data_IF_023101312840
#
_entry.id   IF_023101312840
#
_cell.length_a   1.000
_cell.length_b   1.000
_cell.length_c   1.000
_cell.angle_alpha   90.00
_cell.angle_beta   90.00
_cell.angle_gamma   90.00
#
_symmetry.space_group_name_H-M   'P 1'
#
loop_
_entity.id
_entity.type
_entity.pdbx_description
1 polymer ?
#
# COMPACT_ATOMS: atom_id res chain seq x y z
N UNK A 1 7.32 -4.71 -6.59
CA UNK A 1 8.88 -3.80 -6.38
C UNK A 1 9.60 -4.97 -5.22
N UNK A 2 9.29 -6.03 -5.08
CA UNK A 2 9.81 -7.14 -3.89
C UNK A 2 11.53 -7.08 -4.38
N UNK A 3 11.61 -7.74 -5.82
CA UNK A 3 13.03 -7.47 -5.89
C UNK A 3 13.92 -6.43 -6.03
N UNK A 4 13.38 -5.52 -6.59
CA UNK A 4 14.59 -4.35 -5.71
C UNK A 4 14.70 -4.33 -4.16
N UNK A 5 13.62 -4.21 -3.55
CA UNK A 5 13.47 -4.08 -1.72
C UNK A 5 14.89 -5.70 -1.47
N UNK A 6 14.77 -6.82 -1.63
CA UNK A 6 15.35 -7.54 -1.68
C UNK A 6 17.04 -7.44 -2.05
N UNK A 7 17.22 -6.71 -3.22
CA UNK A 7 18.16 -6.61 -3.85
C UNK A 7 18.94 -5.40 -2.92
N UNK A 8 18.36 -4.14 -2.63
CA UNK A 8 18.89 -3.57 -1.45
C UNK A 8 19.09 -4.06 -0.27
N UNK A 9 18.68 -4.93 0.18
CA UNK A 9 19.00 -5.25 1.65
C UNK A 9 19.99 -6.41 1.62
N UNK A 10 19.72 -6.81 0.26
CA UNK A 10 21.05 -8.03 0.34
C UNK A 10 22.52 -7.28 0.16
N UNK A 11 21.93 -5.69 -0.12
CA UNK A 11 23.61 -4.71 -0.11
C UNK A 11 23.73 -3.83 0.77
N UNK A 12 22.65 -3.81 1.60
CA UNK A 12 22.97 -2.83 2.90
C UNK A 12 21.76 -3.43 3.83
N UNK A 13 22.12 -4.94 4.84
CA UNK A 13 21.38 -5.52 5.28
C UNK A 13 20.86 -4.84 6.61
N UNK A 14 21.47 -3.46 7.39
CA UNK A 14 21.38 -2.86 8.77
C UNK A 14 20.19 -1.63 7.76
N UNK A 15 19.90 -1.43 6.62
CA UNK A 15 18.93 -0.32 6.17
C UNK A 15 17.74 -0.09 6.74
N UNK A 16 17.15 0.89 6.93
CA UNK A 16 15.79 1.40 7.23
C UNK A 16 14.99 1.66 6.11
N UNK A 17 14.02 1.05 5.66
CA UNK A 17 13.49 1.36 4.12
C UNK A 17 12.19 1.92 4.48
N UNK A 18 11.62 2.43 3.81
CA UNK A 18 10.21 3.38 4.29
C UNK A 18 9.53 3.30 2.69
N UNK A 19 8.52 2.73 2.47
CA UNK A 19 7.55 2.49 1.29
C UNK A 19 6.54 3.41 1.51
N UNK A 20 6.67 3.85 0.05
CA UNK A 20 5.52 5.10 -0.13
C UNK A 20 4.99 4.62 -1.64
N UNK A 21 3.63 4.80 -1.99
CA UNK A 21 3.38 4.85 -3.05
C UNK A 21 1.54 5.49 -2.96
N UNK A 22 1.36 5.98 -4.02
CA UNK A 22 0.42 6.74 -4.51
C UNK A 22 -0.65 6.22 -5.56
N UNK A 23 -2.06 5.82 -5.24
CA UNK A 23 -2.74 5.42 -6.85
C UNK A 23 -2.38 4.06 -6.74
N UNK A 24 -1.75 3.76 -8.01
CA UNK A 24 -1.76 2.09 -8.42
C UNK A 24 -0.44 1.99 -7.84
N UNK A 25 0.64 2.97 -7.40
CA UNK A 25 1.74 2.67 -6.61
C UNK A 25 1.64 2.34 -5.13
N UNK A 26 0.39 2.86 -4.77
CA UNK A 26 0.23 2.45 -3.84
C UNK A 26 -0.42 1.06 -3.07
N UNK A 27 -0.86 0.40 -4.46
CA UNK A 27 -1.10 -1.26 -4.81
C UNK A 27 -0.30 -2.04 -4.84
N UNK A 28 1.35 -1.31 -5.48
CA UNK A 28 2.42 -2.12 -5.48
C UNK A 28 2.60 -1.87 -4.42
N UNK A 29 3.27 -1.12 -3.22
CA UNK A 29 3.77 -0.80 -2.20
C UNK A 29 2.79 -1.98 -1.48
N UNK A 30 1.23 -2.41 -1.59
CA UNK A 30 0.85 -3.15 -0.87
C UNK A 30 0.93 -4.80 -1.24
N UNK A 31 1.21 -4.83 -2.34
CA UNK A 31 1.72 -6.24 -3.07
C UNK A 31 2.90 -7.04 -3.09
N UNK A 32 3.79 -5.38 -2.61
CA UNK A 32 4.91 -5.51 -2.14
C UNK A 32 5.04 -6.17 -0.90
N UNK A 33 4.33 -6.01 -0.13
CA UNK A 33 4.43 -5.74 1.64
C UNK A 33 3.81 -7.58 1.84
N UNK A 34 2.42 -7.96 0.96
CA UNK A 34 1.75 -9.04 1.64
C UNK A 34 1.49 -9.89 0.35
N UNK A 35 1.89 -9.35 -0.51
CA UNK A 35 1.85 -10.29 -1.77
C UNK A 35 0.52 -9.58 -3.09
N UNK A 36 0.39 -10.36 -3.93
CA UNK A 36 -0.76 -9.86 -4.88
C UNK A 36 -1.87 -10.53 -4.43
N UNK A 37 -2.94 -10.19 -4.33
CA UNK A 37 -4.15 -10.76 -4.40
C UNK A 37 -5.69 -10.43 -4.91
N UNK A 38 -5.13 -9.32 -5.90
CA UNK A 38 -6.60 -8.54 -6.26
C UNK A 38 -6.67 -8.98 -7.71
N UNK A 39 -7.96 -9.73 -7.91
CA UNK A 39 -8.44 -10.34 -9.30
C UNK A 39 -8.86 -8.78 -10.28
N UNK A 40 -8.40 -8.89 -11.29
CA UNK A 40 -8.78 -8.24 -11.93
C UNK A 40 -7.53 -6.82 -12.52
N UNK A 41 -6.69 -7.29 -12.01
CA UNK A 41 -5.32 -5.93 -11.60
C UNK A 41 -4.17 -6.38 -12.88
N UNK A 42 -4.37 -5.67 -14.07
CA UNK A 42 -4.04 -6.49 -15.13
C UNK A 42 -5.25 -6.38 -16.06
N UNK A 43 -6.57 -5.89 -16.09
CA UNK A 43 -7.50 -5.88 -17.00
C UNK A 43 -7.02 -4.05 -17.74
N UNK A 44 -6.11 -3.32 -17.32
CA UNK A 44 -6.30 -1.76 -17.44
C UNK A 44 -7.91 -1.66 -17.37
N UNK A 45 -7.40 -0.14 -16.80
CA UNK A 45 -8.67 0.95 -17.39
C UNK A 45 -8.70 1.22 -18.80
N UNK A 46 -9.70 0.01 -19.59
CA UNK A 46 -10.21 -0.05 -20.88
C UNK A 46 -9.46 -1.23 -21.28
N UNK A 47 -9.64 -2.48 -20.72
CA UNK A 47 -9.39 -3.87 -21.49
C UNK A 47 -8.06 -4.29 -22.04
N UNK A 48 -6.93 -3.28 -22.07
CA UNK A 48 -5.81 -3.20 -23.18
C UNK A 48 -4.57 -3.59 -22.35
N UNK A 49 -4.80 -4.28 -21.32
CA UNK A 49 -3.43 -4.98 -20.83
C UNK A 49 -3.91 -6.10 -19.84
N UNK A 50 -3.91 -7.62 -20.95
CA UNK A 50 -3.76 -8.99 -20.51
C UNK A 50 -2.59 -9.28 -19.49
N UNK A 51 -2.96 -8.42 -18.39
CA UNK A 51 -1.92 -8.74 -16.80
C UNK A 51 -2.55 -10.20 -16.53
N UNK A 52 -2.15 -11.62 -16.78
CA UNK A 52 -1.71 -12.80 -16.63
C UNK A 52 -2.42 -12.71 -14.57
N UNK A 53 -2.85 -13.52 -14.25
CA UNK A 53 -3.07 -13.56 -12.68
C UNK A 53 -1.49 -13.51 -12.65
N UNK A 54 -1.15 -12.96 -11.82
CA UNK A 54 0.31 -12.50 -10.88
C UNK A 54 0.37 -13.42 -10.14
N UNK A 55 0.97 -14.43 -10.43
CA UNK A 55 1.12 -15.72 -10.31
C UNK A 55 1.36 -15.42 -8.63
N UNK A 56 0.55 -15.67 -7.66
CA UNK A 56 0.72 -15.44 -6.40
C UNK A 56 2.08 -14.81 -5.74
N UNK A 57 2.21 -14.03 -6.19
CA UNK A 57 4.21 -13.99 -5.28
C UNK A 57 3.73 -13.33 -3.59
N UNK A 58 4.52 -14.26 -3.20
CA UNK A 58 4.57 -13.98 -1.43
C UNK A 58 4.95 -12.16 -1.70
N UNK A 59 4.50 -11.53 -0.90
CA UNK A 59 5.15 -10.44 -0.35
C UNK A 59 6.84 -10.53 0.06
N UNK A 60 7.21 -9.69 0.36
CA UNK A 60 8.83 -9.64 1.18
C UNK A 60 9.02 -10.79 1.92
N UNK A 61 9.85 -11.73 1.41
CA UNK A 61 10.31 -12.71 2.69
C UNK A 61 10.70 -12.13 4.19
N UNK A 62 10.50 -13.25 4.78
CA UNK A 62 10.26 -13.02 6.21
C UNK A 62 11.48 -12.44 6.82
N UNK A 63 12.86 -12.50 6.16
CA UNK A 63 14.00 -12.15 6.48
C UNK A 63 14.18 -11.12 6.27
N UNK A 64 13.18 -10.28 5.12
CA UNK A 64 13.61 -8.72 4.70
C UNK A 64 12.54 -7.92 5.25
N UNK A 65 11.52 -8.68 6.15
CA UNK A 65 10.42 -7.55 6.50
C UNK A 65 10.94 -7.15 7.86
N UNK A 66 12.20 -6.98 8.34
CA UNK A 66 12.37 -6.17 9.82
C UNK A 66 13.10 -5.14 9.37
N UNK A 67 13.47 -4.82 7.66
CA UNK A 67 13.90 -4.06 7.15
C UNK A 67 13.33 -2.52 6.87
N UNK A 68 11.61 -2.87 7.32
CA UNK A 68 10.68 -2.13 6.52
C UNK A 68 10.55 -1.40 7.90
N UNK A 69 10.39 -0.31 7.93
CA UNK A 69 10.23 0.71 9.39
C UNK A 69 9.18 1.52 9.06
N UNK A 70 8.38 2.00 7.87
CA UNK A 70 7.33 2.31 7.40
C UNK A 70 7.27 2.12 6.15
N UNK A 71 5.43 2.02 5.75
CA UNK A 71 4.78 2.12 4.83
C UNK A 71 3.72 2.78 4.55
N UNK A 72 3.39 4.02 3.29
CA UNK A 72 2.90 5.06 3.26
C UNK A 72 2.06 4.70 2.01
N UNK A 73 0.22 4.46 1.87
CA UNK A 73 -0.18 4.24 0.73
C UNK A 73 -1.22 5.44 0.50
N UNK A 74 -1.84 6.00 -0.10
CA UNK A 74 -2.33 7.23 -0.56
C UNK A 74 -3.10 6.80 -1.81
N UNK A 75 -4.42 6.57 -1.08
CA UNK A 75 -5.42 6.59 -2.80
C UNK A 75 -5.00 5.27 -2.77
N UNK A 76 -4.94 4.03 -2.90
CA UNK A 76 -5.01 2.46 -2.90
C UNK A 76 -6.33 2.48 -3.90
N UNK A 77 -6.28 1.74 -4.82
CA UNK A 77 -7.68 1.31 -5.39
C UNK A 77 -7.66 -0.17 -4.64
N UNK A 78 -6.94 -0.82 -3.71
CA UNK A 78 -7.41 -2.20 -3.33
C UNK A 78 -7.37 -1.83 -2.11
N UNK A 79 -7.70 -1.01 -1.64
CA UNK A 79 -8.15 -0.47 -0.22
C UNK A 79 -9.78 -1.69 0.08
N UNK A 80 -9.62 -2.00 1.61
CA UNK A 80 -10.92 -2.62 2.20
C UNK A 80 -10.66 -1.69 3.47
N UNK A 81 -12.23 -1.13 3.82
CA UNK A 81 -12.82 -0.56 4.71
C UNK A 81 -12.43 -1.42 6.24
N UNK A 82 -11.99 -0.93 7.36
CA UNK A 82 -11.88 -1.14 8.81
C UNK A 82 -10.93 -2.35 9.28
N UNK A 83 -9.76 -1.74 8.72
CA UNK A 83 -8.29 -2.29 9.00
C UNK A 83 -7.64 -0.84 10.17
N UNK A 84 -6.69 -1.39 10.91
CA UNK A 84 -5.94 -0.61 11.69
C UNK A 84 -4.99 0.57 11.35
N UNK A 85 -4.48 0.25 10.19
CA UNK A 85 -3.81 0.68 9.67
C UNK A 85 -4.71 2.09 8.30
N UNK A 86 -5.97 1.65 8.36
CA UNK A 86 -6.84 2.81 7.33
C UNK A 86 -6.53 4.15 8.73
N UNK A 87 -6.34 5.40 7.57
CA UNK A 87 -6.10 6.79 7.47
C UNK A 87 -7.08 7.50 6.45
N UNK A 88 -7.99 8.65 6.99
CA UNK A 88 -8.92 9.22 6.23
C UNK A 88 -10.66 9.02 6.52
N UNK A 89 -10.93 9.03 5.75
CA UNK A 89 -12.76 9.08 5.29
C UNK A 89 -13.64 7.96 5.18
N UNK A 90 -12.62 7.23 3.85
CA UNK A 90 -13.64 6.15 3.75
C UNK A 90 -14.16 5.07 4.55
N UNK A 91 -15.16 4.72 3.96
CA UNK A 91 -16.05 3.40 4.85
C UNK A 91 -16.60 2.18 3.88
N UNK A 92 -15.80 2.65 2.21
CA UNK A 92 -16.08 1.85 1.06
C UNK A 92 -14.72 1.12 0.81
N UNK A 93 -14.90 -0.03 -0.03
CA UNK A 93 -13.97 -0.80 -0.98
C UNK A 93 -13.69 0.15 -1.70
N UNK A 94 -12.22 0.20 -2.57
CA UNK A 94 -12.46 0.54 -3.79
C UNK A 94 -12.36 -0.11 -5.01
N UNK A 95 -11.98 0.23 -5.77
CA UNK A 95 -12.24 -0.37 -7.07
C UNK A 95 -11.68 -1.56 -7.26
N UNK A 96 -10.36 -1.89 -6.85
CA UNK A 96 -9.71 -3.41 -6.61
C UNK A 96 -9.69 -4.32 -5.23
N UNK A 97 -10.60 -3.91 -4.77
CA UNK A 97 -10.36 -4.65 -3.29
C UNK A 97 -8.95 -5.74 -3.06
N UNK A 98 -8.53 -5.63 -2.24
CA UNK A 98 -7.65 -6.86 -2.13
C UNK A 98 -8.52 -7.94 -0.85
N UNK A 99 -7.64 -9.05 -1.46
CA UNK A 99 -8.54 -10.36 -0.54
C UNK A 99 -7.58 -11.17 0.79
N UNK A 100 -6.54 -10.13 1.10
CA UNK A 100 -5.15 -11.08 1.52
C UNK A 100 -5.16 -9.81 2.74
N UNK A 101 -5.67 -8.90 2.92
CA UNK A 101 -5.81 -7.44 4.27
C UNK A 101 -5.16 -7.79 5.31
N UNK A 102 -5.68 -9.46 6.15
CA UNK A 102 -5.30 -9.98 7.16
C UNK A 102 -3.68 -9.53 7.31
N UNK A 103 -3.12 -10.10 6.25
CA UNK A 103 -1.60 -10.47 6.28
C UNK A 103 -1.18 -9.44 6.96
N UNK A 104 -1.42 -8.15 6.72
CA UNK A 104 -0.54 -7.18 7.29
C UNK A 104 -0.14 -7.37 8.63
N UNK A 105 -1.03 -7.86 9.47
CA UNK A 105 -1.15 -8.01 10.99
C UNK A 105 -0.48 -9.63 10.97
N UNK A 106 -0.29 -10.34 9.72
CA UNK A 106 0.39 -11.71 10.31
C UNK A 106 1.73 -11.29 9.81
N UNK A 107 2.15 -10.59 8.91
CA UNK A 107 3.65 -10.76 8.38
C UNK A 107 4.28 -9.11 9.78
N UNK A 108 3.62 -8.92 10.33
CA UNK A 108 4.20 -8.07 11.40
C UNK A 108 3.87 -6.28 10.90
N UNK A 109 3.35 -6.23 9.84
CA UNK A 109 2.99 -4.46 9.58
C UNK A 109 1.97 -3.81 10.18
N UNK A 110 0.82 -4.07 10.54
CA UNK A 110 -0.32 -3.82 10.82
C UNK A 110 0.38 -2.48 11.17
N UNK A 111 1.54 -2.13 12.59
CA UNK A 111 1.72 -0.86 13.04
C UNK A 111 2.48 -0.06 12.55
N UNK A 112 2.98 -0.40 11.21
CA UNK A 112 3.93 0.09 10.61
C UNK A 112 3.15 0.95 9.29
N UNK A 113 1.94 0.50 8.65
CA UNK A 113 1.37 1.05 7.51
C UNK A 113 0.68 2.39 7.91
N UNK A 114 0.22 3.11 7.19
CA UNK A 114 -0.68 4.63 6.87
C UNK A 114 -1.26 4.02 5.57
N UNK A 115 -2.39 3.93 5.42
CA UNK A 115 -3.03 4.13 4.56
C UNK A 115 -4.30 4.85 4.11
N UNK A 116 -4.14 5.94 3.53
CA UNK A 116 -5.29 6.95 3.38
C UNK A 116 -5.90 6.86 2.68
N UNK A 117 -7.52 7.15 2.70
CA UNK A 117 -8.52 7.06 1.62
C UNK A 117 -9.69 7.76 1.95
N UNK A 118 -10.42 8.60 1.22
CA UNK A 118 -11.35 8.92 1.64
C UNK A 118 -12.56 9.33 0.92
N UNK A 119 -13.77 9.52 1.44
CA UNK A 119 -15.04 9.70 0.74
C UNK A 119 -15.00 10.43 0.03
N UNK A 120 -15.58 9.65 -1.37
CA UNK A 120 -15.76 10.52 -3.06
C UNK A 120 -14.44 9.91 -3.83
N UNK A 121 -13.05 9.50 -3.09
CA UNK A 121 -12.48 9.05 -4.30
C UNK A 121 -12.64 8.23 -5.29
N UNK A 122 -12.17 8.63 -6.31
CA UNK A 122 -12.89 7.43 -7.23
C UNK A 122 -12.24 6.41 -7.46
N UNK A 123 -11.14 6.06 -6.81
CA UNK A 123 -10.33 4.71 -7.15
C UNK A 123 -10.53 3.65 -5.68
N UNK A 124 -10.16 4.55 -4.56
CA UNK A 124 -9.73 3.82 -3.02
C UNK A 124 -11.37 3.65 -2.51
N UNK A 125 -12.23 4.77 -2.81
CA UNK A 125 -13.54 4.39 -2.41
C UNK A 125 -14.77 4.11 -2.89
N UNK A 126 -14.35 4.29 -4.12
CA UNK A 126 -15.21 4.16 -5.66
C UNK A 126 -16.44 4.59 -5.67
N UNK A 127 -15.79 6.39 -4.61
CA UNK A 127 -16.35 7.15 -5.36
C UNK A 127 -16.69 8.05 -6.89
N UNK A 128 -16.12 9.10 -6.96
CA UNK A 128 -16.64 9.93 -8.03
C UNK A 128 -15.76 10.83 -7.82
N UNK A 129 -14.86 11.22 -7.27
CA UNK A 129 -13.93 12.68 -6.88
C UNK A 129 -12.56 12.43 -7.67
N UNK A 130 -11.82 12.54 -8.82
CA UNK A 130 -10.70 12.52 -9.26
C UNK A 130 -10.02 13.66 -8.29
N UNK A 131 -10.49 14.76 -7.74
CA UNK A 131 -10.05 16.07 -6.82
C UNK A 131 -9.57 15.38 -5.96
N UNK A 132 -10.91 14.15 -5.03
CA UNK A 132 -9.91 13.61 -3.51
C UNK A 132 -9.18 13.28 -3.81
N UNK A 133 -9.15 12.10 -4.69
CA UNK A 133 -7.54 11.16 -5.30
C UNK A 133 -6.28 12.09 -5.32
N UNK A 134 -6.70 13.53 -5.65
CA UNK A 134 -5.78 13.74 -6.33
C UNK A 134 -4.49 14.93 -4.86
N UNK A 135 -5.68 14.63 -3.80
CA UNK A 135 -5.37 15.63 -2.76
C UNK A 135 -4.43 15.19 -1.59
N UNK A 136 -4.55 13.39 -1.47
CA UNK A 136 -3.65 13.07 -0.81
C UNK A 136 -2.48 13.54 0.25
N UNK A 137 -1.27 14.21 -0.67
CA UNK A 137 -0.07 14.75 -0.68
C UNK A 137 -0.53 16.23 0.02
N UNK A 138 -1.42 16.84 -0.29
CA UNK A 138 -1.87 17.94 0.09
C UNK A 138 -2.43 18.03 1.74
N UNK A 139 -3.30 17.10 1.74
CA UNK A 139 -4.81 16.34 2.75
C UNK A 139 -3.43 16.09 4.10
N UNK A 140 -2.57 14.76 4.13
CA UNK A 140 -2.27 14.08 4.78
C UNK A 140 -0.19 13.84 4.91
N UNK A 141 0.46 14.75 3.75
CA UNK A 141 1.63 14.59 3.83
C UNK A 141 2.63 15.20 4.87
N UNK A 142 2.19 16.19 6.09
CA UNK A 142 2.26 16.08 7.03
C UNK A 142 2.37 15.08 8.24
N UNK A 143 1.26 14.47 8.02
CA UNK A 143 0.88 13.30 8.69
C UNK A 143 1.62 12.09 8.72
N UNK A 144 1.76 11.94 7.25
CA UNK A 144 2.66 10.63 7.02
C UNK A 144 3.96 10.80 7.21
N UNK A 145 4.77 12.23 6.86
CA UNK A 145 5.58 12.93 7.16
C UNK A 145 6.31 12.28 9.07
N UNK A 146 5.35 12.82 9.61
CA UNK A 146 5.51 12.64 11.36
C UNK A 146 5.37 10.79 11.47
N UNK A 147 4.60 10.59 10.38
CA UNK A 147 4.33 8.68 11.33
C UNK A 147 5.48 8.54 10.75
N UNK A 148 5.83 8.60 9.66
CA UNK A 148 7.74 7.96 9.01
C UNK A 148 8.66 8.47 9.99
N UNK A 149 8.79 9.97 10.56
CA UNK A 149 10.07 10.27 11.40
C UNK A 149 9.17 9.44 12.79
N UNK A 150 8.60 9.25 13.38
CA UNK A 150 8.17 8.65 14.65
C UNK A 150 8.90 7.15 14.38
N UNK A 151 8.20 6.31 13.25
CA UNK A 151 8.88 4.82 12.95
C UNK A 151 10.56 4.73 13.12
N UNK A 152 11.33 5.44 12.17
CA UNK A 152 12.85 5.86 12.14
C UNK A 152 13.72 6.07 13.56
N UNK A 153 12.46 6.54 14.63
CA UNK A 153 13.50 7.37 15.60
C UNK A 153 13.33 5.71 16.49
N UNK A 154 12.13 5.48 16.19
CA UNK A 154 11.63 4.09 17.10
C UNK A 154 12.27 3.03 16.79
N UNK A 155 12.88 2.54 15.62
CA UNK A 155 13.56 1.81 15.09
C UNK A 155 15.33 1.42 15.02
#
# INVERSE_FOLDING_TARGET
MTKLVTDYISSCPDSKIVLMGYSQGAQVVADTLIGSSTSGFGGGFGGGYGGSSAASSGGLPAADRKNIIAAIQMGDPSHVPGLSTDKGTSTKNGVFPRSNSANYASDGFGSLIQSYCDTGDEYCDSGNSLQVHLSYVQTYGTDATNFVVSKYKAA
#
